data_IF_172945995410
#
_entry.id   IF_172945995410
#
_cell.length_a   1.000
_cell.length_b   1.000
_cell.length_c   1.000
_cell.angle_alpha   90.00
_cell.angle_beta   90.00
_cell.angle_gamma   90.00
#
_symmetry.space_group_name_H-M   'P 1'
#
loop_
_entity.id
_entity.type
_entity.pdbx_description
1 polymer ?
#
# COMPACT_ATOMS: atom_id res chain seq x y z
N UNK A 1 -2.47 -7.98 61.36
CA UNK A 1 -1.16 -7.49 60.15
C UNK A 1 -0.70 -8.55 59.83
N UNK A 2 -0.39 -9.43 59.91
CA UNK A 2 0.94 -10.61 59.41
C UNK A 2 0.22 -11.19 57.82
N UNK A 3 -1.25 -11.61 58.24
CA UNK A 3 -1.84 -12.37 57.12
C UNK A 3 -2.03 -11.47 56.19
N UNK A 4 -2.21 -10.36 56.19
CA UNK A 4 -2.27 -9.43 54.76
C UNK A 4 -1.10 -9.12 54.13
N UNK A 5 -0.12 -9.21 55.10
CA UNK A 5 1.38 -9.01 54.50
C UNK A 5 1.68 -10.20 53.57
N UNK A 6 1.36 -11.51 53.94
CA UNK A 6 1.92 -12.55 53.30
C UNK A 6 0.92 -13.20 52.22
N UNK A 7 -0.36 -12.40 51.62
CA UNK A 7 -0.93 -11.99 50.95
C UNK A 7 -0.96 -11.24 49.67
N UNK A 8 0.01 -10.24 50.23
CA UNK A 8 0.22 -8.91 49.45
C UNK A 8 2.02 -9.64 48.50
N UNK A 9 2.44 -10.13 49.68
CA UNK A 9 3.91 -10.98 48.97
C UNK A 9 3.59 -12.31 48.31
N UNK A 10 2.36 -12.86 48.57
CA UNK A 10 2.27 -13.92 47.59
C UNK A 10 1.63 -13.32 46.01
N UNK A 11 0.80 -12.03 46.37
CA UNK A 11 0.28 -11.56 45.14
C UNK A 11 1.06 -10.74 43.97
N UNK A 12 2.20 -10.24 44.73
CA UNK A 12 3.07 -10.22 43.72
C UNK A 12 4.29 -11.11 43.37
N UNK A 13 4.34 -12.36 44.10
CA UNK A 13 4.88 -13.34 43.45
C UNK A 13 4.33 -13.93 42.21
N UNK A 14 3.06 -14.33 42.44
CA UNK A 14 2.61 -14.74 41.56
C UNK A 14 2.37 -13.50 39.85
N UNK A 15 2.15 -12.48 40.20
CA UNK A 15 2.42 -11.36 38.90
C UNK A 15 4.08 -11.21 38.77
N UNK A 16 5.03 -11.84 39.24
CA UNK A 16 6.21 -11.30 38.71
C UNK A 16 6.36 -13.00 38.07
N UNK A 17 6.18 -14.12 38.28
CA UNK A 17 5.92 -15.53 37.85
C UNK A 17 5.25 -15.16 36.62
N UNK A 18 3.68 -14.39 36.46
CA UNK A 18 3.33 -14.57 34.85
C UNK A 18 4.08 -13.28 34.28
N UNK A 19 4.24 -12.46 34.75
CA UNK A 19 5.07 -11.38 33.72
C UNK A 19 6.56 -11.57 32.98
N UNK A 20 7.31 -12.01 34.71
CA UNK A 20 8.64 -12.08 33.61
C UNK A 20 9.09 -12.96 32.65
N UNK A 21 8.17 -14.08 32.15
CA UNK A 21 8.34 -14.61 31.24
C UNK A 21 8.47 -14.06 29.82
N UNK A 22 7.08 -13.22 29.87
CA UNK A 22 6.43 -12.62 28.83
C UNK A 22 7.72 -11.08 28.53
N UNK A 23 7.94 -10.49 30.00
CA UNK A 23 9.40 -9.40 29.34
C UNK A 23 10.87 -10.09 29.71
N UNK A 24 11.25 -11.28 29.37
CA UNK A 24 12.18 -11.94 28.97
C UNK A 24 11.91 -12.46 27.83
N UNK A 25 11.03 -12.76 27.24
CA UNK A 25 11.18 -13.05 25.73
C UNK A 25 10.65 -11.96 24.57
N UNK A 26 10.46 -10.24 25.32
CA UNK A 26 10.16 -9.17 24.35
C UNK A 26 11.81 -8.54 24.38
N UNK A 27 12.26 -8.98 25.70
CA UNK A 27 13.65 -8.41 25.43
C UNK A 27 14.87 -9.33 24.66
N UNK A 28 14.36 -10.51 24.69
CA UNK A 28 15.18 -11.20 23.98
C UNK A 28 14.70 -11.13 22.37
N UNK A 29 13.61 -10.95 22.12
CA UNK A 29 13.29 -10.62 20.81
C UNK A 29 14.22 -9.21 20.27
N UNK A 30 13.85 -8.21 21.03
CA UNK A 30 14.50 -6.90 21.03
C UNK A 30 16.37 -7.18 21.15
N UNK A 31 17.12 -7.89 21.58
CA UNK A 31 18.08 -8.47 21.34
C UNK A 31 18.69 -8.91 19.99
N UNK A 32 17.69 -9.61 19.59
CA UNK A 32 17.59 -10.47 18.14
C UNK A 32 17.80 -9.72 16.97
N UNK A 33 17.10 -8.78 17.29
CA UNK A 33 16.62 -7.96 16.43
C UNK A 33 17.97 -6.82 16.14
N UNK A 34 18.79 -6.56 17.76
CA UNK A 34 19.50 -5.43 17.63
C UNK A 34 21.14 -6.26 17.49
N UNK A 35 20.91 -7.63 17.19
CA UNK A 35 22.64 -7.85 16.91
C UNK A 35 22.09 -8.91 15.49
N UNK A 36 21.11 -7.87 14.51
CA UNK A 36 20.96 -8.17 13.43
C UNK A 36 21.02 -9.15 12.59
N UNK A 37 20.47 -10.51 13.54
CA UNK A 37 20.77 -11.80 13.26
C UNK A 37 19.15 -12.56 13.05
N UNK A 38 18.11 -11.35 12.07
CA UNK A 38 16.93 -12.18 12.12
C UNK A 38 16.48 -12.23 10.55
N UNK A 39 17.15 -13.50 10.35
CA UNK A 39 16.46 -13.69 9.11
C UNK A 39 14.95 -14.10 9.32
N UNK A 40 14.48 -13.43 8.23
CA UNK A 40 12.87 -13.14 8.34
C UNK A 40 12.51 -14.68 7.22
N UNK A 41 12.33 -15.74 8.10
CA UNK A 41 12.15 -16.93 7.37
C UNK A 41 10.21 -16.50 6.93
N UNK A 42 10.20 -16.02 5.45
CA UNK A 42 9.47 -15.64 4.93
C UNK A 42 8.38 -16.29 5.21
N UNK A 43 7.33 -15.80 5.57
CA UNK A 43 5.74 -15.82 6.08
C UNK A 43 5.08 -16.35 4.10
N UNK A 44 5.80 -17.25 3.40
CA UNK A 44 5.18 -17.70 2.32
C UNK A 44 3.88 -17.35 1.94
N UNK A 45 3.07 -16.55 1.40
CA UNK A 45 1.72 -16.59 0.74
C UNK A 45 1.57 -17.63 0.80
N UNK A 46 0.59 -18.83 0.61
CA UNK A 46 0.15 -19.80 0.33
C UNK A 46 0.34 -20.50 -1.63
N UNK A 47 1.08 -21.06 -1.39
CA UNK A 47 1.49 -21.94 -3.35
C UNK A 47 0.38 -21.57 -4.20
N UNK A 48 0.49 -20.29 -5.01
CA UNK A 48 -0.06 -20.76 -5.90
C UNK A 48 0.82 -20.76 -7.28
N UNK A 49 0.43 -22.22 -7.39
CA UNK A 49 1.32 -22.90 -8.28
C UNK A 49 1.54 -21.93 -10.06
N UNK A 50 2.61 -21.73 -10.07
CA UNK A 50 3.66 -20.27 -11.03
C UNK A 50 3.67 -21.53 -12.23
N UNK A 51 3.06 -21.75 -12.83
CA UNK A 51 3.43 -22.39 -14.24
C UNK A 51 4.23 -21.21 -15.17
N UNK A 52 5.65 -21.19 -14.71
CA UNK A 52 6.95 -20.08 -15.24
C UNK A 52 6.37 -20.12 -17.03
N UNK A 53 6.28 -19.13 -17.72
CA UNK A 53 6.37 -18.94 -19.33
C UNK A 53 7.83 -18.80 -19.57
N UNK A 54 8.59 -19.52 -20.41
CA UNK A 54 9.35 -19.36 -20.31
C UNK A 54 9.48 -18.28 -21.37
N UNK A 55 9.88 -16.56 -21.33
CA UNK A 55 10.48 -15.87 -22.38
C UNK A 55 12.17 -15.95 -22.51
N UNK A 56 12.48 -15.79 -23.92
CA UNK A 56 13.54 -15.57 -23.91
C UNK A 56 14.16 -14.25 -23.89
N UNK A 57 15.09 -14.33 -23.08
CA UNK A 57 15.88 -13.25 -22.78
C UNK A 57 16.84 -12.37 -24.02
N UNK A 58 16.11 -11.60 -23.92
CA UNK A 58 16.75 -10.12 -24.90
C UNK A 58 17.20 -9.56 -24.06
N UNK A 59 19.01 -10.23 -23.86
CA UNK A 59 19.76 -9.00 -23.21
C UNK A 59 19.41 -7.63 -23.79
N UNK A 60 18.95 -6.82 -23.23
CA UNK A 60 18.68 -5.38 -23.01
C UNK A 60 20.07 -4.65 -22.41
N UNK A 61 20.74 -4.13 -23.20
CA UNK A 61 21.72 -3.11 -22.34
C UNK A 61 21.35 -2.05 -21.91
N UNK A 62 20.45 -1.52 -20.90
CA UNK A 62 19.85 -0.81 -20.23
C UNK A 62 20.04 -0.73 -18.94
N UNK A 63 20.16 0.26 -18.17
CA UNK A 63 20.73 0.56 -16.79
C UNK A 63 19.70 0.17 -15.91
N UNK A 64 20.22 -0.91 -14.90
CA UNK A 64 19.10 -1.94 -13.96
C UNK A 64 17.77 -0.33 -13.25
N UNK A 65 18.04 0.73 -13.14
CA UNK A 65 16.86 1.34 -12.55
C UNK A 65 16.27 1.76 -13.73
N UNK A 66 16.27 1.82 -14.82
CA UNK A 66 15.38 2.29 -15.38
C UNK A 66 14.35 1.17 -16.07
N UNK A 67 14.40 -0.49 -15.86
CA UNK A 67 13.75 -1.44 -15.75
C UNK A 67 13.10 -1.68 -14.58
N UNK A 68 13.59 -1.08 -13.23
CA UNK A 68 12.98 -1.36 -12.00
C UNK A 68 11.68 -0.34 -11.73
N UNK A 69 11.86 0.91 -12.61
CA UNK A 69 11.09 2.14 -12.41
C UNK A 69 10.12 1.67 -13.19
N UNK A 70 10.30 1.39 -14.48
CA UNK A 70 8.84 0.73 -15.28
C UNK A 70 7.96 -0.06 -14.91
N UNK A 71 8.39 -0.64 -13.96
CA UNK A 71 7.86 -1.95 -13.12
C UNK A 71 7.01 -1.36 -11.75
N UNK A 72 7.25 -0.13 -11.79
CA UNK A 72 6.35 0.38 -10.10
C UNK A 72 5.05 0.73 -10.53
N UNK A 73 4.03 -0.36 -9.92
CA UNK A 73 3.23 -0.60 -10.00
C UNK A 73 1.75 0.67 -9.57
N UNK A 74 1.44 1.21 -10.95
CA UNK A 74 0.93 2.40 -10.18
C UNK A 74 -1.04 1.96 -9.46
N UNK A 75 -1.16 2.38 -8.52
CA UNK A 75 -2.53 1.99 -7.58
C UNK A 75 -4.05 1.89 -8.57
N UNK A 76 -4.51 0.89 -8.04
CA UNK A 76 -5.84 1.15 -9.21
C UNK A 76 -7.02 1.27 -8.16
N UNK A 77 -7.99 2.22 -9.05
CA UNK A 77 -9.21 2.28 -8.36
C UNK A 77 -10.17 1.06 -7.36
N UNK A 78 -10.33 1.09 -6.52
CA UNK A 78 -11.12 -0.38 -6.38
C UNK A 78 -12.83 -0.86 -7.00
N UNK A 79 -13.03 0.10 -7.95
CA UNK A 79 -14.33 -0.34 -8.51
C UNK A 79 -13.89 -0.71 -10.04
N UNK A 80 -13.59 0.35 -10.80
CA UNK A 80 -12.97 -0.01 -12.12
C UNK A 80 -11.48 -0.71 -12.20
N UNK A 81 -11.04 -0.88 -11.44
CA UNK A 81 -9.39 -1.44 -11.46
C UNK A 81 -8.64 -0.93 -12.51
N UNK A 82 -9.07 0.31 -13.14
CA UNK A 82 -8.36 1.20 -13.82
C UNK A 82 -6.83 1.59 -12.90
N UNK A 83 -5.96 1.92 -13.57
CA UNK A 83 -4.62 3.03 -12.95
C UNK A 83 -5.46 4.59 -12.64
N UNK A 84 -4.50 5.20 -11.20
CA UNK A 84 -5.26 5.90 -11.26
C UNK A 84 -4.03 6.90 -11.81
N UNK A 85 -4.13 8.68 -12.15
CA UNK A 85 -3.86 9.34 -13.00
C UNK A 85 -3.78 10.61 -12.56
N UNK A 86 -3.01 11.71 -12.78
CA UNK A 86 -3.22 12.90 -12.26
C UNK A 86 -4.42 13.81 -12.44
N UNK A 87 -5.46 12.99 -13.49
CA UNK A 87 -6.32 13.39 -13.71
C UNK A 87 -7.74 12.89 -13.23
N UNK A 88 -7.05 11.09 -12.97
CA UNK A 88 -7.78 10.48 -12.17
C UNK A 88 -7.46 10.50 -10.88
N UNK A 89 -8.52 11.42 -9.83
CA UNK A 89 -8.09 11.52 -8.52
C UNK A 89 -9.14 10.59 -7.63
N UNK A 90 -8.60 9.62 -6.73
CA UNK A 90 -8.71 9.26 -5.92
C UNK A 90 -9.14 9.76 -4.72
N UNK A 91 -10.52 9.17 -4.73
CA UNK A 91 -11.41 9.65 -3.75
C UNK A 91 -11.77 8.70 -2.35
N UNK A 92 -11.51 8.85 -1.16
CA UNK A 92 -11.63 8.42 0.07
C UNK A 92 -13.08 8.13 0.39
N UNK A 93 -13.68 7.13 0.47
CA UNK A 93 -14.80 6.47 1.52
C UNK A 93 -15.18 7.12 2.76
N UNK A 94 -15.54 8.04 3.37
CA UNK A 94 -15.42 8.14 4.46
C UNK A 94 -15.54 6.75 5.55
N UNK A 95 -16.87 6.55 5.05
CA UNK A 95 -17.10 5.03 6.23
C UNK A 95 -16.23 3.81 6.17
N UNK A 96 -15.92 3.34 5.29
CA UNK A 96 -15.00 2.33 4.84
C UNK A 96 -13.27 2.47 4.82
N UNK A 97 -12.74 3.83 4.53
CA UNK A 97 -11.61 4.37 3.72
C UNK A 97 -11.14 3.83 2.49
N UNK A 98 -11.84 2.73 1.97
CA UNK A 98 -11.65 2.11 0.22
C UNK A 98 -11.31 3.14 -0.31
N UNK A 99 -10.51 3.85 -1.33
CA UNK A 99 -10.38 4.76 -2.40
C UNK A 99 -11.09 4.13 -3.95
N UNK A 100 -11.91 5.30 -4.57
CA UNK A 100 -12.29 5.05 -5.55
C UNK A 100 -12.21 6.40 -6.37
N UNK A 101 -12.44 6.18 -7.79
CA UNK A 101 -12.38 7.24 -8.62
C UNK A 101 -13.48 7.96 -8.71
N UNK A 102 -13.38 9.74 -9.34
CA UNK A 102 -14.51 10.20 -9.03
C UNK A 102 -15.40 9.69 -10.40
N UNK A 103 -14.95 9.11 -11.45
CA UNK A 103 -15.99 8.45 -12.30
C UNK A 103 -17.08 7.31 -11.59
N UNK A 104 -16.22 6.70 -10.74
CA UNK A 104 -16.66 5.64 -10.03
C UNK A 104 -17.69 6.11 -8.87
N UNK A 105 -17.34 6.82 -8.39
CA UNK A 105 -18.12 7.54 -7.15
C UNK A 105 -19.19 8.94 -8.20
N UNK A 106 -19.37 9.36 -9.04
CA UNK A 106 -20.37 9.40 -9.58
C UNK A 106 -21.90 8.77 -10.31
N UNK A 107 -20.71 7.75 -10.69
CA UNK A 107 -21.68 5.91 -11.48
C UNK A 107 -22.31 6.06 -10.17
N UNK A 108 -21.59 6.11 -9.10
CA UNK A 108 -22.41 4.88 -7.45
C UNK A 108 -23.61 6.17 -7.23
N UNK A 109 -23.35 7.13 -7.10
CA UNK A 109 -24.38 8.42 -6.25
C UNK A 109 -25.45 8.81 -7.34
N UNK A 110 -25.33 8.46 -8.99
CA UNK A 110 -26.45 8.50 -9.44
C UNK A 110 -27.40 7.59 -9.61
N UNK A 111 -26.74 6.73 -9.61
CA UNK A 111 -27.84 4.91 -9.02
C UNK A 111 -28.86 5.25 -7.62
N UNK A 112 -28.68 6.31 -7.03
CA UNK A 112 -29.22 6.47 -5.28
C UNK A 112 -29.63 7.82 -5.31
N UNK A 113 -29.68 8.57 -6.34
CA UNK A 113 -30.48 10.24 -6.21
C UNK A 113 -29.56 11.21 -5.33
N UNK A 114 -28.51 10.52 -5.68
CA UNK A 114 -27.05 11.17 -4.96
C UNK A 114 -26.89 11.57 -3.11
N UNK A 115 -27.63 10.88 -2.39
CA UNK A 115 -27.74 10.76 -1.12
C UNK A 115 -26.67 9.72 -0.58
N UNK A 116 -26.32 8.34 -1.25
CA UNK A 116 -26.13 7.53 -0.34
C UNK A 116 -24.67 6.75 -1.88
N UNK A 117 -23.92 6.37 -1.66
CA UNK A 117 -23.15 5.51 -2.55
C UNK A 117 -22.72 4.26 -1.82
N UNK A 118 -22.86 3.03 -2.51
CA UNK A 118 -22.42 1.55 -1.39
C UNK A 118 -20.85 1.92 -2.08
N UNK A 119 -19.63 1.48 -1.66
CA UNK A 119 -18.69 1.25 -1.59
C UNK A 119 -18.51 -0.10 -2.46
N UNK A 120 -17.64 -0.14 -3.67
CA UNK A 120 -17.43 -1.22 -5.01
C UNK A 120 -17.37 -2.89 -4.14
N UNK A 121 -15.99 -2.07 -2.72
CA UNK A 121 -15.23 -3.01 -2.25
C UNK A 121 -16.08 -3.94 -1.03
N UNK A 122 -16.44 -3.39 0.16
CA UNK A 122 -17.08 -3.52 1.07
C UNK A 122 -18.56 -3.74 1.01
N UNK A 123 -19.25 -3.38 0.37
CA UNK A 123 -20.83 -2.64 -0.24
C UNK A 123 -21.31 -1.76 1.28
N UNK A 124 -20.41 -1.43 2.04
CA UNK A 124 -20.72 -0.41 2.80
C UNK A 124 -21.06 0.84 2.48
N UNK A 125 -22.52 1.59 2.99
CA UNK A 125 -23.03 3.07 2.43
C UNK A 125 -22.19 3.88 2.76
N UNK A 126 -21.91 4.93 2.06
CA UNK A 126 -21.23 6.00 2.27
C UNK A 126 -22.31 7.23 2.18
N UNK A 127 -22.09 8.27 3.21
CA UNK A 127 -23.53 9.32 2.89
C UNK A 127 -22.66 10.38 2.37
N UNK A 128 -22.97 10.98 0.76
CA UNK A 128 -23.08 12.31 0.49
C UNK A 128 -23.65 13.27 0.44
N UNK A 129 -24.86 13.33 0.75
CA UNK A 129 -26.12 14.14 0.65
C UNK A 129 -25.91 15.19 -0.66
N UNK A 130 -26.07 14.69 -2.01
CA UNK A 130 -25.87 15.38 -2.94
C UNK A 130 -24.57 16.00 -3.67
N UNK A 131 -23.53 15.65 -2.61
CA UNK A 131 -22.42 16.43 -3.61
C UNK A 131 -20.95 15.40 -2.73
N UNK A 132 -20.71 15.22 -4.03
CA UNK A 132 -19.60 14.08 -4.10
C UNK A 132 -17.95 15.31 -3.74
N UNK A 133 -18.35 16.18 -3.70
CA UNK A 133 -16.87 17.20 -2.76
C UNK A 133 -16.88 16.87 -1.24
N UNK A 134 -18.18 16.40 -1.06
CA UNK A 134 -17.72 15.66 0.36
C UNK A 134 -17.11 14.79 1.02
N UNK A 135 -16.76 13.75 -0.41
CA UNK A 135 -15.48 12.51 -0.43
C UNK A 135 -14.46 13.20 -0.57
N UNK A 136 -13.45 13.37 0.41
CA UNK A 136 -11.86 13.37 0.56
C UNK A 136 -10.94 13.03 -0.60
N UNK A 137 -10.25 13.76 -1.22
CA UNK A 137 -9.46 13.27 -2.01
C UNK A 137 -7.98 12.50 -1.14
N UNK A 138 -7.93 10.92 -1.93
CA UNK A 138 -6.57 10.50 -1.06
C UNK A 138 -5.25 11.29 -1.71
N UNK A 139 -5.16 12.42 -1.01
CA UNK A 139 -3.56 13.00 -0.92
C UNK A 139 -2.47 12.02 -0.70
N UNK A 140 -2.75 11.15 -0.34
CA UNK A 140 -1.38 10.33 -0.15
C UNK A 140 -0.91 9.26 -1.49
N UNK A 141 -2.82 8.70 -1.73
CA UNK A 141 -2.23 7.87 -2.89
C UNK A 141 -2.07 8.79 -4.38
N UNK A 142 -2.64 10.16 -4.29
CA UNK A 142 -2.33 11.29 -5.54
C UNK A 142 -0.83 11.63 -5.13
N UNK A 143 -0.51 11.59 -4.54
CA UNK A 143 1.28 12.32 -4.13
C UNK A 143 2.45 10.82 -4.83
N UNK A 144 2.01 9.24 -4.73
CA UNK A 144 2.41 8.46 -5.34
C UNK A 144 2.40 8.47 -6.80
N UNK A 145 1.06 8.71 -7.08
CA UNK A 145 0.87 8.83 -8.50
C UNK A 145 1.48 10.08 -9.20
N UNK A 146 1.60 10.82 -8.72
CA UNK A 146 2.39 12.02 -9.42
C UNK A 146 3.73 11.95 -9.39
N UNK A 147 4.44 11.20 -8.69
CA UNK A 147 5.82 10.88 -8.10
C UNK A 147 6.02 9.57 -9.65
N UNK A 148 5.19 8.97 -9.44
CA UNK A 148 5.56 7.78 -10.89
C UNK A 148 5.55 8.00 -11.66
N UNK A 149 4.83 9.31 -11.92
CA UNK A 149 4.34 9.89 -13.61
C UNK A 149 5.37 10.66 -14.14
N UNK A 150 6.14 11.34 -12.43
CA UNK A 150 7.41 12.17 -12.84
C UNK A 150 8.15 11.39 -13.38
N UNK A 151 8.55 9.95 -12.87
CA UNK A 151 10.03 9.14 -12.87
C UNK A 151 10.19 8.78 -14.40
N UNK A 152 8.46 8.25 -15.08
CA UNK A 152 8.34 7.72 -16.21
C UNK A 152 8.74 8.62 -17.40
N UNK A 153 8.45 9.79 -17.14
CA UNK A 153 8.77 10.92 -18.05
C UNK A 153 10.46 11.55 -18.08
N UNK A 154 10.84 11.55 -16.90
CA UNK A 154 12.20 11.35 -16.97
C UNK A 154 13.45 10.18 -17.68
N UNK A 155 12.59 9.05 -17.18
CA UNK A 155 12.79 7.88 -18.33
C UNK A 155 12.54 8.24 -19.52
N UNK A 156 11.52 8.50 -19.90
CA UNK A 156 10.72 8.15 -21.56
C UNK A 156 12.07 9.47 -22.09
N UNK A 157 12.56 10.41 -21.51
CA UNK A 157 13.53 11.80 -22.27
C UNK A 157 14.91 11.19 -22.00
N UNK A 158 15.45 9.83 -20.97
CA UNK A 158 16.53 9.37 -20.99
C UNK A 158 16.62 8.66 -22.08
N UNK A 159 15.57 7.92 -22.93
CA UNK A 159 15.45 6.76 -23.89
C UNK A 159 15.90 7.60 -25.34
N UNK A 160 15.30 8.67 -25.36
CA UNK A 160 15.12 9.63 -26.62
C UNK A 160 17.12 9.39 -27.63
N UNK A 161 17.83 8.72 -28.17
CA UNK A 161 19.01 9.10 -28.74
C UNK A 161 18.95 10.41 -29.70
N UNK A 162 19.96 11.26 -29.05
CA UNK A 162 20.09 12.72 -29.99
C UNK A 162 20.59 12.32 -31.16
N UNK A 163 20.15 11.84 -32.31
CA UNK A 163 20.40 11.45 -33.53
C UNK A 163 21.00 12.74 -34.09
N UNK A 164 21.87 13.43 -34.53
CA UNK A 164 22.56 14.79 -34.86
C UNK A 164 21.47 14.42 -36.54
N UNK A 165 20.94 15.83 -36.74
CA UNK A 165 21.20 15.96 -38.28
C UNK A 165 22.25 15.21 -39.14
N UNK A 166 22.12 14.31 -39.86
CA UNK A 166 23.16 14.10 -40.99
C UNK A 166 23.29 15.07 -42.18
N UNK A 167 24.84 15.74 -41.80
CA UNK A 167 25.23 16.96 -43.22
C UNK A 167 25.00 16.21 -44.22
N UNK A 168 24.17 16.41 -45.32
CA UNK A 168 24.27 15.73 -46.32
C UNK A 168 24.72 16.65 -47.02
N UNK A 169 26.10 16.66 -47.68
CA UNK A 169 26.70 17.74 -48.73
C UNK A 169 25.81 17.30 -50.09
#
# INVERSE_FOLDING_TARGET
>A
MELSYIWDTVAIAFIQIIFSPISYFATLDLYLIYRNQVEWTNLAPPEFDAVAPTVDVVEVKQKPEAILLSLLPCPKCDGCKLEYTPERVALILRECGHSICMDCAKKASDEHFDHYLHCPHCLLPSVINGNLKRLHTNFSVMKYVEEIARMREELEKSEVPEVPPEIID
#
